data_IF_650612447754
#
_entry.id   IF_650612447754
#
_cell.length_a   1.000
_cell.length_b   1.000
_cell.length_c   1.000
_cell.angle_alpha   90.00
_cell.angle_beta   90.00
_cell.angle_gamma   90.00
#
_symmetry.space_group_name_H-M   'P 1'
#
loop_
_entity.id
_entity.type
_entity.pdbx_description
1 polymer ?
#
# COMPACT_ATOMS: atom_id res chain seq x y z
N UNK A 1 6.34 13.82 -9.71
CA UNK A 1 4.94 12.79 -9.73
C UNK A 1 3.81 13.04 -9.15
N UNK A 2 3.92 12.98 -7.49
CA UNK A 2 2.57 13.36 -6.54
C UNK A 2 2.41 14.75 -6.37
N UNK A 3 3.29 15.79 -7.21
CA UNK A 3 2.97 17.16 -7.40
C UNK A 3 2.28 17.31 -8.35
N UNK A 4 2.14 16.46 -9.14
CA UNK A 4 1.00 16.96 -10.22
C UNK A 4 -0.33 16.80 -10.28
N UNK A 5 -1.50 17.69 -11.22
CA UNK A 5 -2.68 17.04 -11.37
C UNK A 5 -3.06 16.33 -11.33
N UNK A 6 -3.28 15.18 -10.60
CA UNK A 6 -3.45 13.70 -11.17
C UNK A 6 -5.10 13.55 -11.32
N UNK A 7 -5.37 14.13 -12.65
CA UNK A 7 -6.84 13.80 -12.96
C UNK A 7 -8.08 12.21 -12.35
N UNK A 8 -6.99 11.38 -12.22
CA UNK A 8 -7.32 10.00 -12.35
C UNK A 8 -6.23 9.42 -11.31
N UNK A 9 -6.14 9.68 -9.72
CA UNK A 9 -5.28 8.70 -9.02
C UNK A 9 -5.33 8.09 -8.70
N UNK A 10 -6.52 6.81 -9.36
CA UNK A 10 -6.07 5.06 -9.61
C UNK A 10 -5.14 4.89 -10.68
N UNK A 11 -5.09 5.60 -11.83
CA UNK A 11 -4.15 5.36 -12.69
C UNK A 11 -2.69 4.54 -12.70
N UNK A 12 -2.56 4.43 -11.57
CA UNK A 12 -0.95 4.14 -11.61
C UNK A 12 -1.09 2.54 -10.32
N UNK A 13 -2.49 1.90 -10.62
CA UNK A 13 -3.09 0.97 -9.38
C UNK A 13 -2.81 -0.35 -10.06
N UNK A 14 -2.10 -1.12 -10.07
CA UNK A 14 -1.77 -2.66 -10.42
C UNK A 14 -2.12 -3.90 -9.77
N UNK A 15 -3.32 -4.64 -10.55
CA UNK A 15 -3.50 -5.71 -9.49
C UNK A 15 -3.75 -6.83 -10.08
N UNK A 16 -3.20 -8.56 -9.39
CA UNK A 16 -3.52 -9.29 -9.86
C UNK A 16 -3.78 -10.31 -9.18
N UNK A 17 -4.24 -11.47 -9.80
CA UNK A 17 -5.69 -12.20 -9.30
C UNK A 17 -4.94 -13.58 -8.98
N UNK A 18 -4.13 -14.11 -7.99
CA UNK A 18 -3.80 -15.36 -7.68
C UNK A 18 -4.56 -16.64 -7.49
N UNK A 19 -5.10 -17.70 -8.09
CA UNK A 19 -5.93 -18.95 -8.42
C UNK A 19 -4.72 -20.00 -7.24
N UNK A 20 -5.39 -20.97 -6.56
CA UNK A 20 -5.36 -22.21 -6.86
C UNK A 20 -6.17 -23.19 -6.63
N UNK A 21 -5.97 -24.71 -6.14
CA UNK A 21 -6.72 -25.70 -6.67
C UNK A 21 -7.50 -25.98 -5.24
N UNK A 22 -6.74 -25.98 -4.46
CA UNK A 22 -6.76 -26.30 -2.89
C UNK A 22 -7.39 -24.96 -1.79
N UNK A 23 -8.27 -25.22 -1.13
CA UNK A 23 -8.66 -24.45 -0.05
C UNK A 23 -7.57 -23.65 0.97
N UNK A 24 -7.30 -22.12 0.85
CA UNK A 24 -6.39 -21.55 1.25
C UNK A 24 -6.94 -21.57 2.97
N UNK A 25 -6.11 -21.89 4.15
CA UNK A 25 -5.98 -21.29 5.52
C UNK A 25 -6.17 -19.99 5.63
N UNK A 26 -6.96 -19.00 5.88
CA UNK A 26 -7.33 -17.93 5.89
C UNK A 26 -6.54 -16.80 6.78
N UNK A 27 -6.44 -17.36 7.96
CA UNK A 27 -5.86 -17.29 9.46
C UNK A 27 -3.86 -17.25 9.08
N UNK A 28 -3.79 -18.35 8.09
CA UNK A 28 -2.07 -18.43 7.70
C UNK A 28 -2.15 -17.32 6.43
N UNK A 29 -2.97 -16.87 6.28
CA UNK A 29 -2.97 -15.89 4.78
C UNK A 29 -3.16 -14.45 5.31
N UNK A 30 -4.20 -14.16 6.05
CA UNK A 30 -3.79 -12.83 7.43
C UNK A 30 -2.62 -12.66 8.09
N UNK A 31 -1.94 -13.55 8.56
CA UNK A 31 -0.66 -13.41 9.58
C UNK A 31 0.17 -12.65 7.74
N UNK A 32 0.13 -14.07 7.00
CA UNK A 32 1.50 -13.55 6.17
C UNK A 32 1.44 -12.34 5.59
N UNK A 33 0.07 -11.67 5.08
CA UNK A 33 -0.19 -10.42 4.73
C UNK A 33 0.52 -9.33 5.62
N UNK A 34 0.08 -9.37 6.62
CA UNK A 34 0.49 -8.61 8.38
C UNK A 34 2.20 -8.95 8.24
N UNK A 35 2.83 -9.74 7.58
CA UNK A 35 4.16 -9.74 7.87
C UNK A 35 4.74 -9.16 6.74
N UNK A 36 4.12 -9.25 5.65
CA UNK A 36 4.89 -8.30 4.31
C UNK A 36 4.64 -6.83 4.78
N UNK A 37 3.55 -6.28 5.31
CA UNK A 37 3.47 -5.28 5.42
C UNK A 37 4.09 -4.95 6.48
N UNK A 38 4.13 -5.76 7.40
CA UNK A 38 5.82 -5.21 8.92
C UNK A 38 6.63 -5.06 7.89
N UNK A 39 7.16 -5.92 7.32
CA UNK A 39 8.73 -6.00 6.36
C UNK A 39 8.78 -4.90 5.10
N UNK A 40 7.95 -4.48 4.27
CA UNK A 40 8.14 -3.98 3.77
C UNK A 40 7.59 -2.24 3.90
N UNK A 41 8.11 -1.11 4.16
CA UNK A 41 8.12 0.26 4.69
C UNK A 41 7.29 0.83 3.34
N UNK A 42 7.76 0.89 2.09
CA UNK A 42 7.33 1.27 1.06
C UNK A 42 5.53 1.06 0.91
N UNK A 43 4.97 0.16 1.61
CA UNK A 43 3.48 -0.48 1.50
C UNK A 43 3.07 0.03 2.50
N UNK A 44 3.52 0.81 3.23
CA UNK A 44 3.40 2.03 4.21
C UNK A 44 2.94 3.37 4.49
N UNK A 45 3.72 3.44 3.31
CA UNK A 45 3.86 4.97 2.44
C UNK A 45 2.79 5.72 2.78
N UNK A 46 2.76 6.65 2.98
CA UNK A 46 1.62 7.89 3.00
C UNK A 46 1.71 8.82 2.63
N UNK A 47 1.18 9.74 1.84
CA UNK A 47 1.41 11.25 0.78
C UNK A 47 0.47 12.18 1.11
N UNK A 48 0.89 12.96 1.67
CA UNK A 48 -0.49 14.54 2.00
C UNK A 48 0.12 15.58 1.78
N UNK A 49 -0.68 16.30 0.80
CA UNK A 49 -0.48 17.58 0.06
C UNK A 49 -0.71 18.04 1.22
N UNK A 50 0.09 19.00 1.77
CA UNK A 50 0.51 20.17 3.02
C UNK A 50 0.14 21.87 2.05
N UNK A 51 -0.48 22.59 2.11
CA UNK A 51 -0.67 23.53 1.80
C UNK A 51 0.53 24.78 2.06
N UNK A 52 1.47 24.17 3.08
CA UNK A 52 2.47 25.18 3.43
C UNK A 52 3.55 24.49 3.49
N UNK A 53 3.85 23.29 3.65
CA UNK A 53 5.01 22.49 3.38
C UNK A 53 5.39 21.67 2.37
N UNK A 54 4.03 21.99 1.37
CA UNK A 54 4.19 21.33 -0.05
C UNK A 54 3.69 19.65 -0.04
N UNK A 55 4.80 18.84 0.10
CA UNK A 55 4.52 17.21 0.15
C UNK A 55 5.10 16.74 1.28
N UNK A 56 4.05 16.04 2.65
CA UNK A 56 4.74 15.31 3.26
C UNK A 56 4.62 13.45 2.98
N UNK A 57 5.85 13.19 3.24
CA UNK A 57 5.76 11.59 2.81
C UNK A 57 6.50 10.91 4.24
N UNK A 58 5.84 10.28 5.12
CA UNK A 58 5.90 9.26 5.77
C UNK A 58 5.60 8.05 5.91
N UNK A 59 6.26 7.00 6.46
CA UNK A 59 5.40 5.73 6.40
C UNK A 59 5.00 5.40 7.61
N UNK A 60 3.45 4.91 7.93
CA UNK A 60 2.92 4.24 9.22
C UNK A 60 3.27 3.20 9.71
N UNK A 61 3.60 3.10 11.10
CA UNK A 61 4.02 2.15 11.69
C UNK A 61 3.64 0.93 11.53
N UNK A 62 4.14 0.10 12.16
CA UNK A 62 3.85 -1.49 11.91
C UNK A 62 3.81 -2.09 13.09
N UNK A 63 2.31 -2.46 12.97
CA UNK A 63 1.54 -3.03 14.10
C UNK A 63 1.67 -4.23 14.01
#
# INVERSE_FOLDING_TARGET
>A
FFTQDMKEANHFNQSVMLTRANSIDEEALRKTLKAITVHHDALRLVCIKDEEKGLLLFNRPAD
#
